data_IF_620480682989
#
_entry.id   IF_620480682989
#
_cell.length_a   1.000
_cell.length_b   1.000
_cell.length_c   1.000
_cell.angle_alpha   90.00
_cell.angle_beta   90.00
_cell.angle_gamma   90.00
#
_symmetry.space_group_name_H-M   'P 1'
#
loop_
_entity.id
_entity.type
_entity.pdbx_description
1 polymer ?
#
# COMPACT_ATOMS: atom_id res chain seq x y z
N UNK A 1 -10.32 21.04 -11.58
CA UNK A 1 -10.12 19.82 -12.72
C UNK A 1 -9.14 19.29 -11.85
N UNK A 2 -9.02 17.97 -12.14
CA UNK A 2 -7.93 16.69 -10.93
C UNK A 2 -6.99 17.21 -12.29
N UNK A 3 -5.67 17.28 -11.17
CA UNK A 3 -4.21 17.31 -12.17
C UNK A 3 -4.35 15.88 -12.73
N UNK A 4 -3.98 15.50 -13.66
CA UNK A 4 -3.44 13.97 -14.30
C UNK A 4 -2.19 14.38 -14.82
N UNK A 5 -1.58 13.30 -14.53
CA UNK A 5 -0.38 12.92 -15.21
C UNK A 5 -0.11 11.57 -15.89
N UNK A 6 0.06 11.44 -16.58
CA UNK A 6 -0.01 10.55 -18.00
C UNK A 6 1.35 9.97 -18.10
N UNK A 7 2.20 8.85 -17.62
CA UNK A 7 3.59 8.40 -18.06
C UNK A 7 3.53 6.93 -18.78
N UNK A 8 4.22 7.27 -20.15
CA UNK A 8 4.32 5.91 -20.90
C UNK A 8 5.66 5.24 -20.08
N UNK A 9 5.34 4.16 -20.14
CA UNK A 9 6.56 3.42 -19.88
C UNK A 9 6.64 2.16 -21.45
N UNK A 10 7.93 2.18 -21.99
CA UNK A 10 8.36 1.31 -22.81
C UNK A 10 9.46 0.29 -22.14
N UNK A 11 9.19 -0.68 -22.26
CA UNK A 11 9.72 -2.18 -21.91
C UNK A 11 10.35 -2.41 -23.37
N UNK A 12 11.17 -3.81 -23.53
CA UNK A 12 11.57 -4.52 -24.87
C UNK A 12 10.20 -5.14 -24.97
N UNK A 13 9.86 -6.01 -24.15
CA UNK A 13 8.85 -6.54 -24.01
C UNK A 13 7.02 -6.34 -23.71
N UNK A 14 7.08 -4.71 -23.15
CA UNK A 14 5.74 -4.52 -23.44
C UNK A 14 5.93 -2.55 -23.36
N UNK A 15 4.67 -1.99 -23.54
CA UNK A 15 4.32 -0.19 -23.34
C UNK A 15 3.23 -0.85 -22.04
N UNK A 16 3.68 -0.20 -21.04
CA UNK A 16 2.52 0.59 -19.91
C UNK A 16 2.52 1.92 -20.46
N UNK A 17 0.67 2.40 -19.79
CA UNK A 17 0.66 3.84 -19.49
C UNK A 17 -0.02 3.67 -18.35
N UNK A 18 1.09 4.55 -17.00
CA UNK A 18 0.04 5.11 -16.12
C UNK A 18 0.06 6.78 -15.78
N UNK A 19 -1.26 6.49 -15.14
CA UNK A 19 -2.11 7.59 -14.54
C UNK A 19 -1.79 7.99 -13.29
N UNK A 20 -1.39 8.98 -13.09
CA UNK A 20 -0.84 9.64 -11.91
C UNK A 20 -1.46 10.60 -11.42
N UNK A 21 -2.59 10.29 -10.25
CA UNK A 21 -3.33 11.35 -9.77
C UNK A 21 -2.87 12.06 -8.29
N UNK A 22 -1.93 12.79 -8.54
CA UNK A 22 -1.45 13.47 -7.25
C UNK A 22 -2.48 14.17 -6.35
N UNK A 23 -2.47 13.95 -5.14
CA UNK A 23 -2.86 14.50 -4.37
C UNK A 23 -3.40 16.21 -3.86
N UNK A 24 -2.33 16.69 -4.34
CA UNK A 24 -2.15 17.73 -4.44
C UNK A 24 -1.59 18.49 -6.07
N UNK A 25 -1.87 20.17 -6.88
CA UNK A 25 -1.31 20.17 -7.20
C UNK A 25 -0.44 20.98 -7.32
N UNK A 26 -0.29 21.55 -6.52
CA UNK A 26 0.77 22.64 -6.13
C UNK A 26 0.81 22.53 -4.36
N UNK A 27 2.14 22.79 -3.74
CA UNK A 27 2.28 22.60 -2.54
C UNK A 27 1.70 23.67 -1.61
N UNK A 28 1.00 24.44 -2.11
CA UNK A 28 0.51 25.68 -1.22
C UNK A 28 -1.01 24.81 -1.02
N UNK A 29 -1.46 24.07 -1.75
CA UNK A 29 -2.96 22.87 -1.97
C UNK A 29 -2.86 22.22 -0.36
N UNK A 30 -1.65 21.97 0.01
CA UNK A 30 -1.64 21.02 0.87
C UNK A 30 -2.02 21.56 2.45
N UNK A 31 -1.58 23.11 2.51
CA UNK A 31 -1.96 24.07 3.47
C UNK A 31 -3.20 24.03 3.49
N UNK A 32 -3.80 24.64 2.35
CA UNK A 32 -5.36 24.69 2.33
C UNK A 32 -6.19 23.72 1.62
N UNK A 33 -6.22 22.41 2.98
CA UNK A 33 -7.05 21.26 2.56
C UNK A 33 -7.88 21.47 3.52
N UNK A 34 -8.95 22.25 3.26
CA UNK A 34 -10.40 22.30 3.81
C UNK A 34 -11.23 20.93 4.48
N UNK A 35 -11.17 19.99 3.62
CA UNK A 35 -12.13 19.20 3.85
C UNK A 35 -11.01 18.25 4.86
N UNK A 36 -11.81 18.15 6.22
CA UNK A 36 -11.19 17.33 7.23
C UNK A 36 -11.97 15.95 7.15
N UNK A 37 -10.85 15.23 7.34
CA UNK A 37 -10.96 13.59 7.61
C UNK A 37 -12.51 13.26 7.88
N UNK A 38 -13.07 13.94 9.20
CA UNK A 38 -14.77 13.95 9.41
C UNK A 38 -15.52 13.99 8.37
N UNK A 39 -15.58 15.15 7.30
CA UNK A 39 -16.66 14.93 6.03
C UNK A 39 -16.62 13.78 5.79
N UNK A 40 -15.39 12.70 5.42
CA UNK A 40 -15.45 11.81 4.50
C UNK A 40 -15.70 10.21 5.35
N UNK A 41 -15.91 10.54 6.55
CA UNK A 41 -16.12 9.56 7.93
C UNK A 41 -17.15 9.72 8.52
N UNK A 42 -18.10 10.60 8.15
CA UNK A 42 -19.42 10.90 8.54
C UNK A 42 -20.48 10.20 8.04
N UNK A 43 -20.85 9.61 7.15
CA UNK A 43 -21.66 8.63 6.52
C UNK A 43 -21.22 6.90 6.89
N UNK A 44 -22.11 6.82 8.02
CA UNK A 44 -22.25 5.07 8.64
C UNK A 44 -22.64 4.37 7.68
N UNK A 45 -23.64 4.50 6.57
CA UNK A 45 -24.15 4.33 5.75
C UNK A 45 -22.82 3.97 4.25
N UNK A 46 -22.29 4.19 4.25
CA UNK A 46 -21.23 4.93 3.10
C UNK A 46 -19.94 3.94 3.46
N UNK A 47 -19.86 3.54 4.29
CA UNK A 47 -17.85 2.81 5.50
C UNK A 47 -17.51 2.60 3.83
N UNK A 48 -17.51 1.88 2.37
CA UNK A 48 -16.15 1.76 1.73
C UNK A 48 -16.49 2.93 0.39
N UNK A 49 -17.44 4.21 0.59
CA UNK A 49 -17.60 4.49 -0.33
C UNK A 49 -16.10 5.22 -1.10
N UNK A 50 -14.94 5.46 -0.44
CA UNK A 50 -13.67 5.42 -0.96
C UNK A 50 -12.96 4.51 -1.88
N UNK A 51 -13.52 3.41 -2.00
CA UNK A 51 -13.13 2.20 -2.56
C UNK A 51 -13.97 2.15 -3.81
N UNK A 52 -15.33 2.75 -3.59
CA UNK A 52 -16.18 2.56 -5.10
C UNK A 52 -15.93 3.72 -5.78
N UNK A 53 -15.32 4.50 -5.34
CA UNK A 53 -15.30 6.05 -6.08
C UNK A 53 -14.00 5.68 -6.96
N UNK A 54 -12.61 5.18 -5.95
CA UNK A 54 -11.91 4.68 -7.19
C UNK A 54 -11.75 3.54 -8.05
N UNK A 55 -12.53 3.06 -8.13
CA UNK A 55 -13.09 1.49 -9.15
C UNK A 55 -13.84 2.15 -9.84
N UNK A 56 -14.84 3.07 -9.49
CA UNK A 56 -15.56 3.89 -10.52
C UNK A 56 -14.26 5.06 -11.69
N UNK A 57 -13.26 5.21 -10.24
CA UNK A 57 -12.43 6.46 -11.41
C UNK A 57 -11.45 5.50 -12.47
N UNK A 58 -10.97 3.96 -12.25
CA UNK A 58 -10.30 3.37 -12.74
C UNK A 58 -11.06 2.76 -13.69
N UNK A 59 -12.23 2.40 -13.85
CA UNK A 59 -12.74 2.00 -14.84
C UNK A 59 -13.39 3.06 -16.03
N UNK A 60 -13.35 4.31 -15.50
CA UNK A 60 -13.57 5.35 -16.24
C UNK A 60 -12.08 5.93 -17.17
N UNK A 61 -10.83 5.50 -16.89
CA UNK A 61 -9.66 5.27 -17.24
C UNK A 61 -9.23 4.34 -17.70
N UNK A 62 -10.32 3.35 -18.04
CA UNK A 62 -9.73 2.24 -18.10
C UNK A 62 -8.19 1.46 -17.87
N UNK A 63 -8.36 1.68 -16.63
CA UNK A 63 -7.31 1.43 -15.73
C UNK A 63 -7.38 -0.21 -15.12
N UNK A 64 -6.33 -0.87 -15.87
CA UNK A 64 -6.63 -2.62 -15.51
C UNK A 64 -6.06 -2.22 -13.62
N UNK A 65 -5.64 -1.54 -13.36
CA UNK A 65 -5.10 -1.58 -11.74
C UNK A 65 -5.54 -0.20 -11.15
N UNK A 66 -5.81 -0.03 -9.87
CA UNK A 66 -5.70 1.22 -9.25
C UNK A 66 -5.07 0.58 -8.10
N UNK A 67 -3.60 1.50 -8.02
CA UNK A 67 -3.35 1.78 -6.68
C UNK A 67 -3.43 2.72 -5.65
N UNK A 68 -3.25 2.43 -4.60
CA UNK A 68 -3.13 3.77 -3.95
C UNK A 68 -1.98 4.21 -2.89
N UNK A 69 -1.16 4.73 -2.72
CA UNK A 69 -0.49 5.22 -1.86
C UNK A 69 -0.97 5.46 -0.27
N UNK A 70 -0.84 5.02 0.57
CA UNK A 70 -1.22 5.69 1.76
C UNK A 70 -0.45 5.78 2.94
N UNK A 71 -0.29 7.00 3.07
CA UNK A 71 0.28 7.62 4.55
C UNK A 71 0.82 6.36 5.46
N UNK A 72 1.96 6.62 6.27
CA UNK A 72 2.35 5.67 6.65
C UNK A 72 0.91 5.36 8.42
N UNK A 73 0.58 4.33 8.58
CA UNK A 73 -0.23 4.06 10.16
C UNK A 73 -1.46 4.59 9.38
N UNK A 74 -2.20 4.06 10.71
CA UNK A 74 -4.19 4.38 10.64
C UNK A 74 -4.49 5.92 10.72
N UNK A 75 -4.94 6.56 9.53
CA UNK A 75 -5.31 7.68 9.54
C UNK A 75 -6.61 7.59 9.14
N UNK A 76 -7.72 8.52 9.19
CA UNK A 76 -9.14 9.00 9.07
C UNK A 76 -9.31 8.53 7.48
N UNK A 77 -8.13 9.13 6.90
CA UNK A 77 -7.97 8.54 5.26
C UNK A 77 -7.47 7.04 4.62
N UNK A 78 -6.72 6.84 5.41
CA UNK A 78 -6.66 5.18 5.27
C UNK A 78 -7.44 4.32 6.08
N UNK A 79 -8.13 4.57 6.63
CA UNK A 79 -9.28 3.51 7.15
C UNK A 79 -10.00 2.64 6.45
N UNK A 80 -10.79 3.89 5.55
CA UNK A 80 -11.87 3.55 4.60
C UNK A 80 -11.18 2.23 4.01
N UNK A 81 -9.78 2.30 3.66
CA UNK A 81 -9.65 1.41 2.36
C UNK A 81 -8.68 0.48 3.22
N UNK A 82 -8.28 0.78 4.18
CA UNK A 82 -7.59 -0.76 4.85
C UNK A 82 -8.29 -1.59 5.10
N UNK A 83 -9.52 -1.09 6.16
CA UNK A 83 -10.60 -1.93 6.82
C UNK A 83 -11.47 -2.70 5.56
N UNK A 84 -11.87 -2.21 4.47
CA UNK A 84 -12.50 -3.15 3.26
C UNK A 84 -11.88 -4.20 3.01
N UNK A 85 -12.31 -5.30 3.14
CA UNK A 85 -12.19 -6.47 2.68
C UNK A 85 -11.97 -6.35 1.37
N UNK A 86 -12.83 -6.07 0.41
CA UNK A 86 -12.38 -6.41 -0.72
C UNK A 86 -10.70 -5.71 -1.79
N UNK A 87 -10.40 -4.46 -0.62
CA UNK A 87 -8.88 -3.98 -1.57
C UNK A 87 -8.40 -4.84 -0.84
N UNK A 88 -7.28 -5.38 -2.00
CA UNK A 88 -5.90 -5.87 -1.56
C UNK A 88 -4.86 -4.84 -0.72
N UNK A 89 -4.14 -5.10 0.47
CA UNK A 89 -3.39 -4.47 1.22
C UNK A 89 -1.78 -4.80 0.86
N UNK A 90 -1.43 -4.26 1.25
CA UNK A 90 0.36 -4.02 0.90
C UNK A 90 1.12 -3.13 2.53
N UNK A 91 1.39 -3.99 3.67
CA UNK A 91 2.13 -3.69 4.04
C UNK A 91 3.59 -3.09 4.35
N UNK A 92 3.99 -2.02 3.95
CA UNK A 92 5.30 -1.63 3.66
C UNK A 92 5.99 -1.54 4.97
N UNK A 93 6.83 -2.21 5.30
CA UNK A 93 7.56 -1.78 6.32
C UNK A 93 9.59 -1.95 5.84
N UNK A 94 10.19 -1.57 7.07
CA UNK A 94 12.14 -1.60 6.62
C UNK A 94 12.37 -2.46 8.13
N UNK A 95 13.71 -2.71 7.89
CA UNK A 95 14.32 -3.73 8.92
C UNK A 95 14.30 -2.72 9.96
N UNK A 96 14.20 -1.53 10.28
CA UNK A 96 14.20 -0.99 11.94
C UNK A 96 13.20 -1.69 12.72
N UNK A 97 13.92 -1.95 14.08
CA UNK A 97 12.49 -2.24 15.15
C UNK A 97 11.73 -0.85 15.32
N UNK A 98 11.40 -0.03 14.97
CA UNK A 98 9.83 1.29 14.94
C UNK A 98 9.17 0.64 13.99
N UNK A 99 10.04 0.16 12.50
CA UNK A 99 8.75 -0.17 11.34
C UNK A 99 8.37 -1.30 11.62
N UNK A 100 8.77 -2.34 12.33
CA UNK A 100 8.48 -3.96 12.77
C UNK A 100 7.62 -3.45 13.69
N UNK A 101 7.93 -2.68 14.44
CA UNK A 101 6.82 -2.70 15.73
C UNK A 101 5.31 -1.78 15.65
N UNK A 102 5.24 -1.00 14.11
CA UNK A 102 4.72 -0.21 13.66
C UNK A 102 3.81 -1.07 13.14
N UNK A 103 4.38 -2.16 11.89
CA UNK A 103 3.75 -2.99 11.29
C UNK A 103 2.81 -3.77 12.21
N UNK A 104 3.31 -4.39 13.96
CA UNK A 104 2.19 -5.41 14.71
C UNK A 104 1.47 -4.60 15.05
N UNK A 105 1.75 -3.18 15.60
CA UNK A 105 0.54 -2.50 15.90
C UNK A 105 -0.90 -2.48 14.54
N UNK A 106 -0.62 -2.30 13.62
CA UNK A 106 -1.17 -2.04 12.45
C UNK A 106 -1.61 -3.40 11.89
N UNK A 107 -1.40 -4.58 12.16
CA UNK A 107 -2.36 -5.90 11.76
C UNK A 107 -2.92 -6.05 13.50
N UNK A 108 -2.56 -5.74 14.47
CA UNK A 108 -3.30 -5.33 15.84
C UNK A 108 -4.99 -5.08 15.26
N UNK A 109 -4.54 -3.85 14.92
CA UNK A 109 -5.46 -2.90 14.47
C UNK A 109 -6.39 -3.53 13.97
N UNK A 110 -5.69 -3.97 12.41
CA UNK A 110 -6.62 -4.44 11.31
C UNK A 110 -7.17 -5.54 11.80
N UNK A 111 -6.62 -6.61 12.66
CA UNK A 111 -7.50 -7.70 13.15
C UNK A 111 -8.87 -7.57 13.82
N UNK A 112 -8.89 -5.85 14.74
CA UNK A 112 -10.10 -5.96 15.01
C UNK A 112 -11.23 -5.60 14.28
N UNK A 113 -10.78 -5.31 13.34
CA UNK A 113 -12.09 -4.25 12.65
C UNK A 113 -12.07 -4.71 10.76
N UNK A 114 -11.33 -5.47 10.73
CA UNK A 114 -11.34 -6.14 9.28
C UNK A 114 -11.94 -7.82 9.55
N UNK A 115 -13.19 -7.65 8.40
CA UNK A 115 -14.13 -8.83 8.75
C UNK A 115 -13.09 -10.38 8.35
N UNK A 116 -12.67 -11.06 9.05
CA UNK A 116 -11.62 -12.42 8.62
C UNK A 116 -13.01 -13.35 7.82
N UNK A 117 -12.92 -13.14 7.28
CA UNK A 117 -13.81 -14.38 6.02
C UNK A 117 -12.88 -15.07 5.03
N UNK A 118 -13.76 -15.72 4.36
CA UNK A 118 -12.99 -16.57 3.28
C UNK A 118 -12.73 -15.94 2.06
N UNK A 119 -13.40 -14.17 1.64
CA UNK A 119 -13.59 -13.58 0.53
C UNK A 119 -13.00 -12.13 0.92
N UNK A 120 -12.06 -12.33 2.24
CA UNK A 120 -11.47 -11.25 2.82
C UNK A 120 -10.04 -10.90 2.16
N UNK A 121 -9.85 -9.96 1.39
CA UNK A 121 -8.05 -9.81 1.01
C UNK A 121 -7.38 -9.28 2.19
N UNK A 122 -6.56 -10.38 2.59
CA UNK A 122 -5.69 -10.13 3.97
C UNK A 122 -4.58 -9.44 3.13
N UNK A 123 -3.71 -9.09 3.98
CA UNK A 123 -2.80 -7.70 3.86
C UNK A 123 -1.42 -8.63 3.79
N UNK A 124 -0.81 -8.46 2.98
CA UNK A 124 0.84 -8.66 2.35
C UNK A 124 1.51 -7.91 3.18
N UNK A 125 2.54 -8.48 3.82
CA UNK A 125 3.82 -7.81 4.37
C UNK A 125 5.32 -7.53 2.82
N UNK A 126 5.32 -6.05 2.91
CA UNK A 126 6.66 -6.04 2.11
C UNK A 126 8.00 -5.62 2.82
N UNK A 127 8.74 -6.74 3.30
CA UNK A 127 10.27 -6.24 4.02
C UNK A 127 10.74 -5.29 2.80
N UNK A 128 11.18 -3.96 3.06
CA UNK A 128 12.09 -3.17 2.57
C UNK A 128 13.55 -2.97 3.25
N UNK A 129 14.57 -2.29 2.07
CA UNK A 129 15.61 -1.64 3.01
C UNK A 129 16.11 -2.36 3.87
N UNK A 130 16.16 -3.96 3.53
CA UNK A 130 17.31 -5.04 3.75
C UNK A 130 18.42 -4.79 3.20
N UNK A 131 19.42 -4.10 4.28
CA UNK A 131 20.81 -3.89 3.87
C UNK A 131 21.69 -5.03 3.32
N UNK A 132 22.20 -5.27 1.66
CA UNK A 132 22.94 -6.46 0.70
C UNK A 132 23.58 -7.29 2.08
N UNK A 133 23.94 -8.28 2.53
CA UNK A 133 24.67 -9.34 3.56
C UNK A 133 23.69 -8.80 4.78
N UNK A 134 22.76 -8.66 5.36
CA UNK A 134 21.82 -8.63 6.73
C UNK A 134 21.06 -9.49 6.64
N UNK A 135 21.52 -10.70 7.49
CA UNK A 135 20.34 -11.41 8.12
C UNK A 135 19.21 -10.92 8.41
N UNK A 136 18.35 -11.35 7.35
CA UNK A 136 16.89 -10.42 8.10
C UNK A 136 15.54 -11.90 8.31
N UNK A 137 16.32 -12.78 8.70
CA UNK A 137 15.10 -14.39 9.17
C UNK A 137 14.89 -13.79 10.43
N UNK A 138 15.67 -13.07 11.67
CA UNK A 138 14.94 -13.25 12.90
C UNK A 138 13.85 -12.08 12.81
N UNK A 139 13.55 -11.05 11.84
CA UNK A 139 12.93 -9.97 11.66
C UNK A 139 11.70 -10.80 11.25
N UNK A 140 11.71 -11.72 9.96
CA UNK A 140 10.82 -12.29 9.08
C UNK A 140 10.17 -12.63 10.01
N UNK A 141 10.90 -13.86 10.78
CA UNK A 141 10.28 -14.81 11.58
C UNK A 141 9.37 -14.03 12.90
N UNK A 142 9.99 -12.41 13.40
CA UNK A 142 8.78 -11.82 14.14
C UNK A 142 7.63 -11.56 13.44
N UNK A 143 7.50 -11.09 12.16
CA UNK A 143 6.63 -10.58 11.44
C UNK A 143 5.54 -11.38 11.19
N UNK A 144 6.37 -12.92 10.69
CA UNK A 144 5.24 -13.97 10.19
C UNK A 144 4.60 -14.33 11.49
N UNK A 145 5.22 -14.36 13.05
CA UNK A 145 5.05 -14.65 14.20
C UNK A 145 3.64 -14.05 14.70
N UNK A 146 3.61 -12.77 14.10
CA UNK A 146 2.57 -11.23 14.67
C UNK A 146 1.47 -11.96 13.95
N UNK A 147 1.94 -12.00 12.23
CA UNK A 147 0.82 -12.31 10.87
C UNK A 147 -0.15 -13.49 11.81
N UNK A 148 0.72 -14.21 12.72
CA UNK A 148 -0.56 -15.48 12.65
C UNK A 148 -0.97 -14.96 13.34
N UNK A 149 -0.50 -14.41 14.65
CA UNK A 149 -1.65 -14.52 15.89
C UNK A 149 -2.40 -13.28 15.32
N UNK A 150 -2.40 -12.24 15.04
CA UNK A 150 -3.82 -11.73 14.61
C UNK A 150 -4.60 -11.59 13.50
N UNK A 151 -3.54 -12.26 12.64
CA UNK A 151 -4.33 -12.05 11.33
C UNK A 151 -5.45 -13.84 10.91
N UNK A 152 -4.54 -14.50 11.18
CA UNK A 152 -4.57 -16.24 10.53
C UNK A 152 -6.35 -16.27 11.59
N UNK A 153 -6.69 -17.22 11.17
CA UNK A 153 -7.65 -18.10 11.94
C UNK A 153 -7.65 -19.12 11.57
N UNK A 154 -7.97 -20.39 12.24
CA UNK A 154 -7.65 -21.69 11.53
C UNK A 154 -8.39 -22.26 10.67
N UNK A 155 -9.52 -21.08 10.13
CA UNK A 155 -10.04 -21.75 8.76
C UNK A 155 -9.31 -20.76 7.87
N UNK A 156 -7.86 -20.19 7.63
CA UNK A 156 -7.30 -19.46 6.93
C UNK A 156 -6.51 -20.06 6.17
N UNK A 157 -6.19 -21.31 5.11
CA UNK A 157 -5.12 -21.62 4.77
C UNK A 157 -4.11 -20.56 4.02
N UNK A 158 -2.82 -20.66 4.49
CA UNK A 158 -1.73 -19.71 3.58
C UNK A 158 -1.34 -20.92 2.40
N UNK A 159 -1.46 -20.02 1.48
CA UNK A 159 -1.13 -21.04 0.05
C UNK A 159 0.33 -19.78 0.00
N UNK A 160 -0.23 -18.69 0.31
CA UNK A 160 1.20 -17.37 -0.23
C UNK A 160 2.25 -17.18 0.86
N UNK A 161 3.15 -16.32 0.38
CA UNK A 161 4.26 -15.74 1.44
C UNK A 161 3.95 -14.60 1.97
N UNK A 162 3.46 -14.88 3.22
CA UNK A 162 3.02 -13.52 3.93
C UNK A 162 3.47 -12.35 4.03
N UNK A 163 5.34 -12.48 4.06
CA UNK A 163 6.58 -11.69 3.66
C UNK A 163 7.11 -11.73 2.73
N UNK A 164 6.79 -10.89 1.72
CA UNK A 164 7.75 -10.91 0.70
C UNK A 164 9.43 -9.59 0.93
N UNK A 165 9.90 -10.29 0.81
CA UNK A 165 11.38 -8.96 0.75
C UNK A 165 11.97 -8.94 -0.43
N UNK A 166 11.68 -7.45 -0.44
CA UNK A 166 12.46 -6.73 -1.51
C UNK A 166 13.53 -6.01 -1.30
N UNK A 167 14.32 -6.76 -2.22
CA UNK A 167 16.36 -5.94 -2.03
C UNK A 167 15.86 -4.41 -2.06
N UNK A 168 17.14 -4.17 -1.42
CA UNK A 168 17.71 -2.51 -1.01
C UNK A 168 18.19 -2.35 -2.24
N UNK A 169 18.08 -1.80 -3.13
CA UNK A 169 18.54 -0.85 -4.60
C UNK A 169 18.93 0.47 -4.42
N UNK A 170 19.95 0.20 -4.28
CA UNK A 170 21.18 1.60 -3.42
C UNK A 170 20.91 2.81 -4.48
N UNK A 171 20.68 2.26 -6.20
CA UNK A 171 20.61 2.69 -7.04
C UNK A 171 19.45 3.80 -7.38
N UNK A 172 18.38 3.27 -6.63
CA UNK A 172 16.76 4.01 -6.43
C UNK A 172 17.14 5.24 -5.39
N UNK A 173 18.10 5.22 -4.92
CA UNK A 173 17.71 6.47 -3.50
C UNK A 173 18.91 7.51 -3.57
N UNK A 174 19.23 8.35 -4.74
CA UNK A 174 19.35 9.33 -5.16
C UNK A 174 18.63 9.68 -7.06
N UNK A 175 18.01 9.04 -7.03
CA UNK A 175 17.31 9.28 -8.46
C UNK A 175 16.07 10.19 -8.41
N UNK A 176 16.81 11.30 -9.62
CA UNK A 176 15.94 12.34 -9.62
C UNK A 176 14.73 12.71 -10.70
N UNK A 177 14.72 11.05 -11.52
CA UNK A 177 13.77 11.11 -12.41
C UNK A 177 12.89 9.79 -12.60
N UNK A 178 12.18 9.82 -13.11
CA UNK A 178 11.22 8.49 -13.25
C UNK A 178 12.05 7.40 -14.64
N UNK A 179 12.48 8.54 -15.40
CA UNK A 179 13.52 7.84 -16.21
C UNK A 179 14.73 6.83 -16.13
N UNK A 180 15.15 7.72 -15.15
CA UNK A 180 17.09 7.11 -14.24
C UNK A 180 16.46 6.19 -13.49
N UNK A 181 14.90 5.80 -13.11
CA UNK A 181 14.80 4.65 -12.08
C UNK A 181 14.24 3.54 -13.35
N UNK A 182 14.00 4.11 -14.18
CA UNK A 182 13.58 2.77 -15.28
C UNK A 182 14.58 2.12 -16.14
N UNK A 183 15.82 2.96 -16.57
CA UNK A 183 16.76 2.71 -16.67
C UNK A 183 17.73 1.49 -15.82
N UNK A 184 17.45 1.99 -14.58
CA UNK A 184 18.49 1.03 -13.89
C UNK A 184 17.74 -0.35 -13.60
N UNK A 185 16.37 -0.38 -13.00
CA UNK A 185 15.60 -1.44 -13.14
C UNK A 185 15.57 -2.32 -14.30
N UNK A 186 15.81 -2.13 -15.23
CA UNK A 186 16.10 -3.19 -16.99
C UNK A 186 17.70 -2.76 -17.31
N UNK A 187 18.68 -2.50 -16.55
CA UNK A 187 19.95 -3.32 -16.90
C UNK A 187 20.30 -4.29 -15.90
#
# INVERSE_FOLDING_TARGET
>A
KVAQLTIKIETEKSMTEHIVLPTYRYMEQLLDMYSSPESLAVSYDKKYILAEVLSKLGQKLNADLVLVDLRAGLSEFSAPLLFDPRVKKYLVTSTSYQAVKGTEILLHQLSKGLPLNGNTKIPEILLTMGQEGVDTTDIISELVAVYDHYILDESVSITDNIVTELPFASELVHLESLQKIMKNLNG
#
